data_IF_432272894619
#
_entry.id   IF_432272894619
#
_cell.length_a   1.000
_cell.length_b   1.000
_cell.length_c   1.000
_cell.angle_alpha   90.00
_cell.angle_beta   90.00
_cell.angle_gamma   90.00
#
_symmetry.space_group_name_H-M   'P 1'
#
loop_
_entity.id
_entity.type
_entity.pdbx_description
1 polymer ?
#
# COMPACT_ATOMS: atom_id res chain seq x y z
N UNK A 1 -8.64 11.62 16.60
CA UNK A 1 -7.95 11.28 15.84
C UNK A 1 -7.78 9.90 15.05
N UNK A 2 -9.29 9.48 13.95
CA UNK A 2 -9.63 8.42 13.61
C UNK A 2 -8.27 7.51 12.41
N UNK A 3 -7.78 6.12 13.57
CA UNK A 3 -7.59 5.56 12.70
C UNK A 3 -7.78 5.38 11.46
N UNK A 4 -7.21 5.10 10.03
CA UNK A 4 -8.41 4.23 9.08
C UNK A 4 -8.77 3.49 9.30
N UNK A 5 -10.08 2.84 9.02
CA UNK A 5 -10.99 1.81 8.80
C UNK A 5 -10.45 1.18 8.18
N UNK A 6 -10.05 -0.48 8.24
CA UNK A 6 -9.74 -1.53 7.50
C UNK A 6 -10.55 -2.58 6.65
N UNK A 7 -11.17 -1.44 5.86
CA UNK A 7 -12.32 -1.91 5.02
C UNK A 7 -11.74 -2.21 3.87
N UNK A 8 -11.54 -3.57 3.15
CA UNK A 8 -10.77 -4.00 1.98
C UNK A 8 -12.15 -3.53 0.76
N UNK A 9 -11.85 -2.40 0.04
CA UNK A 9 -12.41 -2.18 -1.10
C UNK A 9 -11.96 -3.04 -2.48
N UNK A 10 -12.27 -3.07 -3.44
CA UNK A 10 -11.96 -3.84 -4.57
C UNK A 10 -12.82 -2.29 -5.70
N UNK A 11 -11.65 -2.13 -6.98
CA UNK A 11 -12.64 -1.05 -7.85
C UNK A 11 -12.26 -1.69 -9.04
N UNK A 12 -12.31 -1.59 -9.62
CA UNK A 12 -11.91 -2.06 -11.28
C UNK A 12 -11.58 -0.57 -11.99
N UNK A 13 -10.33 -0.42 -12.09
CA UNK A 13 -9.86 0.88 -13.11
C UNK A 13 -9.70 0.28 -14.40
N UNK A 14 -10.31 1.03 -15.27
CA UNK A 14 -9.72 0.82 -16.37
C UNK A 14 -8.21 1.00 -17.02
N UNK A 15 -7.81 1.41 -16.71
CA UNK A 15 -6.15 1.58 -16.88
C UNK A 15 -5.19 0.23 -16.62
N UNK A 16 -5.57 -0.35 -15.03
CA UNK A 16 -4.88 -0.97 -14.42
C UNK A 16 -5.68 -2.53 -13.90
N UNK A 17 -6.89 -2.65 -14.38
CA UNK A 17 -7.96 -3.88 -14.35
C UNK A 17 -8.42 -3.46 -12.52
N UNK A 18 -8.59 -4.50 -11.72
CA UNK A 18 -8.82 -4.82 -10.67
C UNK A 18 -8.10 -4.50 -9.05
N UNK A 19 -8.09 -3.45 -8.74
CA UNK A 19 -7.28 -2.89 -7.49
C UNK A 19 -7.71 -3.10 -6.53
N UNK A 20 -7.18 -4.08 -5.50
CA UNK A 20 -7.79 -3.79 -3.98
C UNK A 20 -6.96 -3.81 -2.80
N UNK A 21 -7.66 -3.20 -1.54
CA UNK A 21 -6.62 -3.01 -0.54
C UNK A 21 -5.70 -1.66 -0.16
N UNK A 22 -6.38 -1.48 0.75
CA UNK A 22 -5.59 0.27 2.13
C UNK A 22 -5.15 1.13 0.56
N UNK A 23 -5.69 2.21 1.27
CA UNK A 23 -5.37 3.22 1.79
C UNK A 23 -6.63 4.13 2.59
N UNK A 24 -6.27 5.27 3.40
CA UNK A 24 -6.61 6.08 4.93
C UNK A 24 -8.24 5.89 5.28
N UNK A 25 -9.18 4.63 4.07
CA UNK A 25 -10.54 5.27 4.94
C UNK A 25 -11.39 3.89 3.74
N UNK A 26 -11.18 4.00 2.53
CA UNK A 26 -12.32 3.31 1.64
C UNK A 26 -11.83 2.70 0.22
N UNK A 27 -10.74 3.07 -0.42
CA UNK A 27 -10.50 2.78 -1.82
C UNK A 27 -8.94 2.47 -1.86
N UNK A 28 -9.13 1.44 -2.93
CA UNK A 28 -7.74 0.59 -3.51
C UNK A 28 -6.92 2.11 -4.79
N UNK A 29 -5.73 2.20 -4.69
CA UNK A 29 -5.29 3.50 -5.01
C UNK A 29 -3.86 3.03 -5.97
N UNK A 30 -4.28 3.73 -7.26
CA UNK A 30 -2.63 4.36 -8.03
C UNK A 30 -2.03 5.30 -7.24
N UNK A 31 -0.69 4.96 -6.72
CA UNK A 31 -0.04 6.10 -6.14
C UNK A 31 1.01 6.79 -6.68
N UNK A 32 0.79 7.80 -7.20
CA UNK A 32 1.45 8.36 -8.10
C UNK A 32 2.82 9.27 -7.42
N UNK A 33 4.33 9.05 -7.28
CA UNK A 33 5.25 10.05 -7.08
C UNK A 33 6.32 9.98 -8.13
N UNK A 34 7.39 11.37 -7.63
CA UNK A 34 8.09 11.64 -9.03
C UNK A 34 9.81 10.44 -8.27
N UNK A 35 10.14 10.03 -9.22
CA UNK A 35 11.96 9.30 -9.40
C UNK A 35 12.37 10.09 -8.40
N UNK A 36 13.19 9.17 -7.35
CA UNK A 36 13.86 9.56 -6.31
C UNK A 36 13.46 10.22 -4.80
N UNK A 37 11.77 9.57 -4.78
CA UNK A 37 10.61 10.21 -3.85
C UNK A 37 11.23 9.16 -2.80
N UNK A 38 11.41 9.57 -1.55
CA UNK A 38 11.46 8.20 -0.70
C UNK A 38 10.07 8.36 0.68
N UNK A 39 9.72 7.11 0.73
CA UNK A 39 8.44 6.08 1.33
C UNK A 39 8.92 5.66 2.46
N UNK A 40 7.92 5.46 3.47
CA UNK A 40 7.98 4.23 4.65
C UNK A 40 6.70 3.95 4.75
N UNK A 41 6.75 2.62 4.39
CA UNK A 41 5.77 1.83 4.67
C UNK A 41 5.59 1.56 5.91
N UNK A 42 4.21 1.61 6.37
CA UNK A 42 3.55 1.54 7.88
C UNK A 42 2.54 0.38 7.59
N UNK A 43 2.43 -0.83 8.49
CA UNK A 43 1.36 -1.63 8.89
C UNK A 43 0.24 -0.92 9.86
N UNK A 44 -0.95 -0.86 9.06
CA UNK A 44 -1.68 0.02 10.42
C UNK A 44 -2.64 -1.34 11.03
N UNK A 45 -2.33 -2.43 10.64
CA UNK A 45 -2.87 -3.47 11.02
C UNK A 45 -2.83 -4.01 12.18
N UNK A 46 -3.10 -3.99 13.69
CA UNK A 46 -2.50 -4.44 14.73
C UNK A 46 -2.34 -6.10 14.52
N UNK A 47 -1.79 -6.58 15.21
CA UNK A 47 -1.43 -8.47 15.19
C UNK A 47 -1.38 -9.07 14.08
N UNK A 48 -1.66 -8.06 12.42
CA UNK A 48 -1.49 -9.20 11.33
C UNK A 48 -0.65 -8.76 10.30
N UNK A 49 0.67 -10.02 10.35
CA UNK A 49 1.62 -9.37 9.31
C UNK A 49 1.08 -8.88 8.13
N UNK A 50 2.19 -7.99 7.45
CA UNK A 50 1.89 -7.93 6.06
C UNK A 50 3.30 -7.94 4.98
N UNK A 51 2.89 -7.81 3.94
CA UNK A 51 4.46 -7.33 3.34
C UNK A 51 3.67 -6.77 2.07
N UNK A 52 5.12 -5.55 1.07
CA UNK A 52 4.66 -5.15 0.06
C UNK A 52 6.06 -5.85 -0.77
N UNK A 53 5.20 -6.82 -1.81
CA UNK A 53 6.20 -7.22 -2.97
C UNK A 53 5.41 -6.31 -4.29
N UNK A 54 6.65 -6.29 -5.25
CA UNK A 54 6.53 -5.86 -6.52
C UNK A 54 6.01 -7.59 -7.13
N UNK A 55 4.93 -7.52 -7.32
CA UNK A 55 4.52 -8.61 -8.33
C UNK A 55 4.86 -8.82 -9.78
N UNK A 56 4.81 -7.34 -10.51
CA UNK A 56 5.20 -7.29 -11.96
C UNK A 56 5.09 -5.74 -12.34
N UNK A 57 5.61 -5.54 -13.32
CA UNK A 57 5.74 -4.11 -13.87
C UNK A 57 4.74 -4.02 -14.72
N UNK A 58 3.86 -4.97 -15.11
CA UNK A 58 3.21 -4.48 -16.42
C UNK A 58 1.68 -4.70 -16.14
N UNK A 59 1.13 -5.71 -15.67
CA UNK A 59 0.16 -5.85 -15.04
C UNK A 59 0.44 -7.27 -13.95
N UNK A 60 -1.22 -7.32 -13.12
CA UNK A 60 -1.38 -8.15 -11.96
C UNK A 60 -1.52 -9.46 -12.45
N UNK A 61 -0.73 -10.35 -11.95
CA UNK A 61 -0.42 -11.93 -12.35
C UNK A 61 -1.64 -12.74 -11.39
N UNK A 62 -2.05 -13.61 -12.09
CA UNK A 62 -2.97 -14.51 -11.68
C UNK A 62 -2.57 -15.47 -10.42
N UNK A 63 -1.12 -15.63 -10.31
CA UNK A 63 -0.61 -16.56 -9.32
C UNK A 63 1.03 -15.91 -9.40
N UNK A 64 1.57 -14.65 -8.86
CA UNK A 64 2.55 -14.65 -8.31
C UNK A 64 3.54 -15.19 -7.41
N UNK A 65 4.55 -15.43 -7.63
CA UNK A 65 5.07 -15.75 -6.43
C UNK A 65 5.79 -15.23 -5.23
N UNK A 66 5.00 -15.02 -4.64
CA UNK A 66 5.46 -13.56 -3.45
C UNK A 66 6.26 -14.02 -2.29
N UNK A 67 7.08 -13.31 -1.46
CA UNK A 67 8.00 -13.70 -0.69
C UNK A 67 7.93 -12.77 0.63
N UNK A 68 8.29 -13.73 2.04
CA UNK A 68 8.07 -13.10 3.35
C UNK A 68 9.40 -12.75 3.53
N UNK A 69 10.79 -12.99 2.54
CA UNK A 69 11.69 -12.27 2.93
C UNK A 69 12.40 -11.03 2.42
N UNK A 70 12.79 -10.06 2.81
CA UNK A 70 13.03 -9.05 2.51
C UNK A 70 14.31 -9.29 0.76
N UNK A 71 14.09 -8.26 -0.62
CA UNK A 71 14.70 -8.56 -1.65
C UNK A 71 15.00 -7.31 -2.20
N UNK A 72 15.25 -6.74 -2.96
CA UNK A 72 15.67 -5.68 -3.86
C UNK A 72 16.60 -4.45 -2.84
N UNK A 73 16.86 -4.41 -1.12
CA UNK A 73 17.46 -3.51 -0.58
C UNK A 73 16.52 -2.77 -0.40
N UNK A 74 16.93 -1.30 -0.56
CA UNK A 74 16.29 -0.20 -0.28
C UNK A 74 15.56 0.96 -0.74
N UNK A 75 15.65 -0.14 -2.62
CA UNK A 75 14.96 0.65 -3.97
C UNK A 75 13.89 -0.03 -4.08
N UNK A 76 12.31 0.96 -4.27
CA UNK A 76 11.21 0.34 -4.57
C UNK A 76 11.68 -0.36 -6.48
N UNK A 77 11.87 -0.99 -7.08
CA UNK A 77 12.24 -1.63 -8.18
C UNK A 77 11.47 -2.80 -8.40
N UNK A 78 11.73 -3.36 -9.78
CA UNK A 78 11.44 -5.02 -10.05
C UNK A 78 11.87 -5.74 -8.64
N UNK A 79 11.34 -6.79 -8.86
CA UNK A 79 11.33 -7.83 -7.86
C UNK A 79 11.99 -7.80 -6.15
N UNK A 80 11.65 -6.42 -5.91
CA UNK A 80 11.61 -5.82 -4.67
C UNK A 80 10.23 -6.66 -3.68
N UNK A 81 10.83 -6.34 -2.33
CA UNK A 81 10.11 -6.85 -1.27
C UNK A 81 10.63 -6.94 -0.10
N UNK A 82 9.43 -5.76 0.40
CA UNK A 82 9.55 -5.57 1.91
C UNK A 82 10.32 -6.48 3.14
N UNK A 83 10.22 -7.76 2.66
CA UNK A 83 10.03 -8.87 3.93
C UNK A 83 8.27 -8.71 4.70
N UNK A 84 8.77 -9.49 5.63
CA UNK A 84 7.51 -9.22 6.56
C UNK A 84 7.06 -7.84 7.81
N UNK A 85 6.06 -7.79 7.15
CA UNK A 85 5.90 -6.16 8.47
C UNK A 85 5.35 -6.48 9.43
N UNK A 86 5.76 -6.48 10.95
CA UNK A 86 4.73 -6.60 11.83
C UNK A 86 3.66 -6.15 11.50
N UNK A 87 2.37 -6.06 12.40
CA UNK A 87 1.36 -5.06 12.98
C UNK A 87 1.62 -3.81 14.17
N UNK A 88 1.14 -3.00 13.14
CA UNK A 88 1.51 -1.42 13.69
C UNK A 88 3.00 -0.85 13.87
N UNK A 89 3.67 -1.64 12.82
CA UNK A 89 5.23 -1.23 12.46
C UNK A 89 5.07 -0.46 11.47
N UNK A 90 6.57 0.30 11.50
CA UNK A 90 6.66 0.86 10.10
C UNK A 90 7.93 0.77 9.85
N UNK A 91 8.64 0.72 8.90
CA UNK A 91 9.96 -0.02 7.50
C UNK A 91 10.54 1.16 6.50
N UNK A 92 11.54 1.29 6.46
CA UNK A 92 12.02 2.57 5.22
C UNK A 92 12.79 3.17 5.63
N UNK A 93 14.00 3.96 5.19
CA UNK A 93 13.18 4.50 4.20
C UNK A 93 12.97 3.64 2.78
N UNK A 94 12.73 3.45 1.80
CA UNK A 94 12.63 3.06 0.68
C UNK A 94 12.82 4.43 -0.39
N UNK A 95 13.69 4.52 -1.63
CA UNK A 95 13.84 4.99 -2.53
C UNK A 95 12.98 4.81 -3.67
N UNK A 96 12.41 5.58 -4.38
CA UNK A 96 11.68 5.09 -5.58
C UNK A 96 12.31 5.30 -6.66
N UNK A 97 12.55 4.10 -7.68
CA UNK A 97 12.87 3.81 -9.29
C UNK A 97 11.78 4.62 -9.97
N UNK A 98 11.83 5.01 -11.04
CA UNK A 98 11.28 5.63 -12.02
C UNK A 98 10.30 3.63 -12.60
N UNK A 99 9.22 4.00 -13.03
CA UNK A 99 8.46 2.96 -13.79
C UNK A 99 6.71 2.63 -13.23
N UNK A 100 6.27 2.07 -13.55
CA UNK A 100 5.17 1.16 -12.84
C UNK A 100 5.23 0.03 -12.55
N UNK A 101 4.66 -0.09 -10.79
CA UNK A 101 4.80 -1.16 -9.85
C UNK A 101 3.63 -1.77 -10.01
N UNK A 102 2.85 -2.89 -10.12
CA UNK A 102 1.77 -3.99 -9.33
C UNK A 102 1.99 -4.09 -8.10
N UNK A 103 1.62 -4.01 -6.93
CA UNK A 103 1.95 -4.68 -5.57
C UNK A 103 0.94 -5.39 -5.22
N UNK A 104 1.91 -6.15 -4.28
CA UNK A 104 0.75 -7.06 -3.51
C UNK A 104 1.51 -7.50 -2.50
N UNK A 105 0.57 -8.09 -1.29
CA UNK A 105 1.07 -8.77 0.07
C UNK A 105 0.64 -10.24 -0.57
N UNK A 106 2.29 -10.97 0.59
CA UNK A 106 2.34 -12.78 0.09
C UNK A 106 1.16 -13.32 1.02
N UNK A 107 0.08 -12.64 2.02
CA UNK A 107 -0.53 -12.83 2.49
C UNK A 107 -1.80 -12.87 2.23
N UNK A 108 -1.95 -12.45 1.35
CA UNK A 108 -3.62 -11.50 1.06
C UNK A 108 -3.55 -11.42 -0.51
N UNK A 109 -3.01 -11.63 -1.15
CA UNK A 109 -3.08 -11.48 -2.18
C UNK A 109 -3.87 -12.27 -3.30
N UNK A 110 -4.09 -13.45 -2.98
CA UNK A 110 -4.99 -14.58 -3.72
C UNK A 110 -6.14 -14.89 -2.95
N UNK A 111 -6.43 -14.41 -1.76
CA UNK A 111 -7.13 -14.44 -0.81
C UNK A 111 -8.30 -12.98 -0.34
N UNK A 112 -7.53 -11.83 -0.19
CA UNK A 112 -8.36 -10.79 -1.05
C UNK A 112 -7.93 -9.78 -1.91
N UNK A 113 -7.23 -10.12 -2.56
CA UNK A 113 -6.96 -9.42 -3.56
C UNK A 113 -6.33 -8.26 -3.74
N UNK A 114 -5.38 -8.36 -2.08
CA UNK A 114 -4.50 -7.07 -1.82
C UNK A 114 -3.41 -6.88 -3.18
N UNK A 115 -3.73 -5.69 -3.99
CA UNK A 115 -3.67 -5.12 -5.19
C UNK A 115 -3.40 -3.49 -5.26
N UNK A 116 -2.44 -3.22 -5.24
CA UNK A 116 -1.92 -1.54 -5.15
C UNK A 116 -1.11 -1.41 -6.69
N UNK A 117 -1.12 -0.10 -7.08
CA UNK A 117 -0.19 0.66 -8.30
C UNK A 117 0.45 1.66 -7.73
N UNK A 118 1.94 1.58 -7.96
CA UNK A 118 2.05 2.50 -7.81
C UNK A 118 2.80 2.89 -9.23
N UNK A 119 3.33 4.47 -9.00
CA UNK A 119 3.46 4.74 -10.27
C UNK A 119 4.47 5.90 -10.21
N UNK A 120 5.63 6.16 -10.50
CA UNK A 120 6.74 6.55 -10.24
C UNK A 120 7.47 7.41 -11.47
N UNK A 121 7.05 8.23 -11.91
CA UNK A 121 7.06 9.04 -13.39
C UNK A 121 6.91 10.70 -13.18
N UNK A 122 7.87 11.19 -13.92
CA UNK A 122 8.17 12.93 -13.59
C UNK A 122 6.55 13.70 -13.68
N UNK A 123 6.10 14.30 -12.76
CA UNK A 123 5.04 15.05 -12.90
C UNK A 123 3.90 14.24 -12.41
N UNK A 124 4.05 13.02 -11.57
CA UNK A 124 2.80 12.47 -11.28
C UNK A 124 2.28 12.65 -10.22
N UNK A 125 1.35 12.91 -9.95
CA UNK A 125 0.76 13.33 -8.94
C UNK A 125 -0.05 12.01 -8.37
N UNK A 126 -0.22 11.79 -6.98
CA UNK A 126 -0.83 10.93 -6.15
C UNK A 126 -2.45 11.46 -6.64
N UNK A 127 -2.45 9.72 -7.30
CA UNK A 127 -4.50 9.49 -7.67
C UNK A 127 -5.04 10.03 -6.29
N UNK A 128 -6.43 10.70 -6.98
CA UNK A 128 -7.27 11.16 -5.66
C UNK A 128 -7.18 10.71 -4.41
N UNK A 129 -6.81 11.39 -3.14
CA UNK A 129 -6.01 11.09 -1.98
C UNK A 129 -7.96 10.72 -1.46
N UNK A 130 -8.15 9.67 -0.59
CA UNK A 130 -9.51 9.15 -0.02
C UNK A 130 -9.19 10.32 1.24
N UNK A 131 -9.80 11.93 1.22
CA UNK A 131 -10.48 11.97 2.47
C UNK A 131 -10.86 10.95 3.06
N UNK A 132 -10.53 11.03 4.75
CA UNK A 132 -10.72 10.44 5.70
C UNK A 132 -12.28 10.83 5.59
N UNK A 133 -13.68 10.00 5.78
CA UNK A 133 -14.59 10.16 6.22
C UNK A 133 -14.48 11.27 7.65
N UNK A 134 -15.34 12.32 7.76
CA UNK A 134 -15.42 13.13 8.84
C UNK A 134 -15.60 12.26 9.97
N UNK A 135 -14.61 12.57 10.89
CA UNK A 135 -14.35 11.50 11.92
C UNK A 135 -15.84 12.02 12.91
N UNK A 136 -17.00 10.58 13.07
CA UNK A 136 -17.92 10.97 14.32
C UNK A 136 -17.05 11.97 15.76
N UNK A 137 -18.12 12.64 15.89
CA UNK A 137 -17.03 13.56 17.21
C UNK A 137 -17.05 12.68 18.18
N UNK A 138 -15.94 12.04 19.17
CA UNK A 138 -16.29 11.47 19.86
C UNK A 138 -16.28 12.79 20.75
N UNK A 139 -16.93 12.49 22.02
CA UNK A 139 -17.59 13.13 22.94
C UNK A 139 -16.31 13.23 23.66
N UNK A 140 -15.72 14.74 24.21
CA UNK A 140 -14.23 15.02 25.16
C UNK A 140 -14.48 14.35 26.57
N UNK A 141 -13.10 13.42 26.46
CA UNK A 141 -12.93 12.76 27.48
C UNK A 141 -12.65 14.16 28.86
N UNK A 142 -13.40 14.03 29.34
CA UNK A 142 -13.57 15.18 30.35
C UNK A 142 -12.29 15.37 31.52
N UNK A 143 -11.31 14.04 32.33
CA UNK A 143 -10.34 14.10 32.83
C UNK A 143 -9.34 13.15 31.92
N UNK A 144 -7.95 13.50 31.91
CA UNK A 144 -6.87 12.69 31.97
C UNK A 144 -5.87 13.81 32.00
N UNK A 145 -5.05 13.80 33.05
CA UNK A 145 -3.82 14.02 33.40
C UNK A 145 -2.84 13.38 32.72
#
# INVERSE_FOLDING_TARGET
>A
MALPSTAIGVVTDPTYGSLGGYTQSVYSQSLGFAPGSQIMIRNGQAGVPHTLNVVSTTSFPASPALSTTAAGGTTIGADFASGTVAGSTTVGPFTLSPGTYYLGCAFHYASSAMRTVLNVSAGATPGPQATPAPSATQPPCIYCY
#
